data_IF_884347663835
#
_entry.id   IF_884347663835
#
_cell.length_a   1.000
_cell.length_b   1.000
_cell.length_c   1.000
_cell.angle_alpha   90.00
_cell.angle_beta   90.00
_cell.angle_gamma   90.00
#
_symmetry.space_group_name_H-M   'P 1'
#
loop_
_entity.id
_entity.type
_entity.pdbx_description
1 polymer ?
#
# COMPACT_ATOMS: atom_id res chain seq x y z
N UNK A 1 -22.78 6.53 21.26
CA UNK A 1 -22.48 8.06 21.97
C UNK A 1 -21.49 8.84 21.15
N UNK A 2 -20.07 7.95 20.77
CA UNK A 2 -19.04 9.25 20.43
C UNK A 2 -18.98 9.37 18.85
N UNK A 3 -20.08 8.32 18.15
CA UNK A 3 -20.04 8.08 16.39
C UNK A 3 -20.45 9.53 16.31
N UNK A 4 -21.77 10.24 16.72
CA UNK A 4 -22.33 11.15 16.27
C UNK A 4 -21.48 12.38 16.34
N UNK A 5 -20.80 12.64 17.25
CA UNK A 5 -19.64 13.57 17.62
C UNK A 5 -18.54 13.73 16.41
N UNK A 6 -18.10 12.48 16.06
CA UNK A 6 -16.69 12.41 15.07
C UNK A 6 -17.64 13.18 13.63
N UNK A 7 -18.76 12.48 13.28
CA UNK A 7 -19.27 12.69 12.11
C UNK A 7 -20.04 14.17 12.20
N UNK A 8 -20.17 14.58 13.26
CA UNK A 8 -20.74 16.53 13.16
C UNK A 8 -19.34 17.05 12.87
N UNK A 9 -18.60 16.87 13.88
CA UNK A 9 -17.19 17.30 13.34
C UNK A 9 -16.51 17.85 12.28
N UNK A 10 -16.80 16.38 11.44
CA UNK A 10 -16.24 15.80 9.97
C UNK A 10 -16.70 17.43 9.13
N UNK A 11 -18.23 16.98 9.34
CA UNK A 11 -18.95 17.75 8.43
C UNK A 11 -18.52 19.50 8.76
N UNK A 12 -18.56 19.60 10.07
CA UNK A 12 -18.13 21.26 10.18
C UNK A 12 -16.79 21.09 9.59
N UNK A 13 -15.27 20.47 9.74
CA UNK A 13 -14.22 20.42 9.07
C UNK A 13 -14.39 20.56 7.48
N UNK A 14 -15.25 20.11 6.70
CA UNK A 14 -15.68 20.07 5.24
C UNK A 14 -16.39 21.42 5.04
N UNK A 15 -17.19 21.74 5.70
CA UNK A 15 -17.46 23.27 5.28
C UNK A 15 -16.97 24.80 5.41
N UNK A 16 -16.56 24.22 6.83
CA UNK A 16 -14.83 25.31 6.73
C UNK A 16 -14.14 25.41 5.99
N UNK A 17 -13.66 24.11 5.64
CA UNK A 17 -12.46 23.86 4.38
C UNK A 17 -13.17 24.93 3.00
N UNK A 18 -13.99 24.01 2.71
CA UNK A 18 -14.84 24.81 1.63
C UNK A 18 -14.31 26.43 1.68
N UNK A 19 -15.27 27.14 2.86
CA UNK A 19 -15.38 28.53 2.83
C UNK A 19 -13.99 29.31 3.19
N UNK A 20 -13.03 28.52 3.72
CA UNK A 20 -11.49 29.36 4.18
C UNK A 20 -10.94 29.05 2.70
N UNK A 21 -11.23 27.86 1.68
CA UNK A 21 -10.64 27.62 0.47
C UNK A 21 -11.49 29.05 -0.50
N UNK A 22 -13.09 28.94 -0.50
CA UNK A 22 -13.42 30.18 -1.68
C UNK A 22 -12.85 31.36 -1.62
N UNK A 23 -12.51 31.84 -0.51
CA UNK A 23 -11.84 33.48 -0.24
C UNK A 23 -10.56 33.49 -0.84
N UNK A 24 -9.80 32.33 -0.82
CA UNK A 24 -8.27 32.26 -1.71
C UNK A 24 -8.20 31.92 -2.91
N UNK A 25 -7.00 32.88 -3.76
CA UNK A 25 -6.68 31.76 -4.99
C UNK A 25 -6.52 30.29 -4.81
N UNK A 26 -6.54 29.53 -6.10
CA UNK A 26 -6.73 27.75 -6.37
C UNK A 26 -5.07 27.77 -5.92
N UNK A 27 -4.43 28.77 -6.29
CA UNK A 27 -3.09 28.27 -6.01
C UNK A 27 -2.61 28.17 -4.02
N UNK A 28 -3.44 28.69 -3.27
CA UNK A 28 -3.33 28.49 -1.82
C UNK A 28 -4.35 28.11 -0.95
N UNK A 29 -5.15 26.81 -1.88
CA UNK A 29 -5.81 26.38 -1.49
C UNK A 29 -5.55 25.40 -0.38
N UNK A 30 -5.45 25.31 1.19
CA UNK A 30 -5.28 24.46 2.46
C UNK A 30 -6.44 23.32 2.54
N UNK A 31 -5.86 22.35 2.97
CA UNK A 31 -6.51 21.01 3.45
C UNK A 31 -5.86 20.85 4.38
N UNK A 32 -7.22 20.45 5.91
CA UNK A 32 -6.23 19.67 6.74
C UNK A 32 -6.62 18.28 6.45
N UNK A 33 -5.77 17.32 7.21
CA UNK A 33 -5.53 16.18 7.17
C UNK A 33 -6.52 15.01 7.07
N UNK A 34 -7.80 15.70 7.77
CA UNK A 34 -9.25 14.57 7.29
C UNK A 34 -9.54 14.72 6.56
N UNK A 35 -9.71 15.87 5.55
CA UNK A 35 -10.23 16.30 4.17
C UNK A 35 -9.03 15.85 3.27
N UNK A 36 -7.88 15.34 3.52
CA UNK A 36 -6.81 14.75 2.91
C UNK A 36 -6.91 13.49 2.87
N UNK A 37 -7.24 12.76 4.25
CA UNK A 37 -7.54 11.24 4.24
C UNK A 37 -8.38 10.91 3.50
N UNK A 38 -9.73 11.96 3.78
CA UNK A 38 -11.07 11.69 3.60
C UNK A 38 -11.12 11.83 1.43
N UNK A 39 -9.92 12.43 0.71
CA UNK A 39 -9.69 12.61 -0.85
C UNK A 39 -9.04 11.27 -1.17
N UNK A 40 -8.12 10.84 -0.35
CA UNK A 40 -7.45 9.52 -0.52
C UNK A 40 -8.20 8.33 -0.35
N UNK A 41 -9.06 8.05 0.38
CA UNK A 41 -10.28 7.18 0.52
C UNK A 41 -11.19 7.56 -0.38
N UNK A 42 -11.52 8.22 -0.99
CA UNK A 42 -12.27 8.58 -2.22
C UNK A 42 -11.57 8.43 -3.47
N UNK A 43 -10.16 8.65 -3.40
CA UNK A 43 -9.92 8.25 -4.55
C UNK A 43 -9.36 6.91 -4.48
N UNK A 44 -9.10 6.48 -3.83
CA UNK A 44 -8.86 4.89 -3.61
C UNK A 44 -9.78 3.87 -3.84
N UNK A 45 -11.36 4.38 -3.11
CA UNK A 45 -12.59 3.24 -3.70
C UNK A 45 -13.03 3.64 -4.58
N UNK A 46 -13.37 5.32 -5.08
CA UNK A 46 -14.37 6.15 -5.88
C UNK A 46 -13.83 5.56 -7.12
N UNK A 47 -12.22 5.88 -7.21
CA UNK A 47 -11.08 6.20 -8.63
C UNK A 47 -11.03 7.28 -8.23
N UNK A 48 -10.18 7.62 -10.00
CA UNK A 48 -9.69 8.77 -10.23
C UNK A 48 -11.27 9.98 -10.47
N UNK A 49 -11.88 9.42 -11.66
CA UNK A 49 -12.89 10.26 -12.40
C UNK A 49 -14.21 10.57 -10.81
N UNK A 50 -14.39 9.82 -10.17
CA UNK A 50 -15.33 10.42 -9.14
C UNK A 50 -14.62 11.25 -8.21
N UNK A 51 -13.49 11.17 -7.87
CA UNK A 51 -12.38 12.20 -7.02
C UNK A 51 -12.62 13.81 -8.18
N UNK A 52 -12.18 13.89 -9.13
CA UNK A 52 -11.87 14.93 -10.08
C UNK A 52 -13.49 15.00 -10.67
N UNK A 53 -14.37 14.26 -10.33
CA UNK A 53 -15.76 14.92 -10.81
C UNK A 53 -16.39 15.95 -9.12
N UNK A 54 -16.16 15.38 -8.56
CA UNK A 54 -16.21 16.03 -6.86
C UNK A 54 -15.55 17.45 -7.14
N UNK A 55 -14.28 17.34 -7.06
CA UNK A 55 -13.04 18.42 -7.14
C UNK A 55 -13.77 19.57 -8.00
N UNK A 56 -14.23 19.11 -8.77
CA UNK A 56 -15.14 20.11 -10.48
C UNK A 56 -16.07 20.71 -10.03
N UNK A 57 -16.91 20.31 -8.95
CA UNK A 57 -18.73 20.46 -8.82
C UNK A 57 -18.43 21.11 -7.53
N UNK A 58 -17.27 20.57 -6.49
CA UNK A 58 -17.03 21.69 -4.99
C UNK A 58 -15.80 22.04 -4.79
N UNK A 59 -15.72 23.68 -5.36
CA UNK A 59 -14.64 24.44 -5.45
C UNK A 59 -14.07 24.59 -3.78
N UNK A 60 -12.95 23.62 -4.28
CA UNK A 60 -12.25 23.82 -2.67
C UNK A 60 -12.44 23.44 -1.17
N UNK A 61 -13.15 21.95 -1.79
CA UNK A 61 -13.43 20.75 -1.03
C UNK A 61 -12.35 19.84 -0.98
N UNK A 62 -11.87 19.52 -2.14
CA UNK A 62 -11.15 18.40 -2.37
C UNK A 62 -9.69 19.22 -3.28
N UNK A 63 -8.56 18.21 -2.68
CA UNK A 63 -7.37 18.51 -3.05
C UNK A 63 -6.81 18.58 -4.61
N UNK A 64 -5.85 18.82 -5.17
CA UNK A 64 -5.82 18.17 -6.47
C UNK A 64 -5.45 16.77 -6.46
N UNK A 65 -5.12 16.07 -7.78
CA UNK A 65 -4.76 14.64 -7.72
C UNK A 65 -3.40 14.51 -7.46
N UNK A 66 -1.78 15.39 -7.50
CA UNK A 66 -0.83 15.37 -7.30
C UNK A 66 -0.81 15.57 -5.99
N UNK A 67 -1.77 16.43 -4.90
CA UNK A 67 -1.63 16.78 -3.68
C UNK A 67 -2.20 15.20 -3.04
N UNK A 68 -3.09 14.76 -3.37
CA UNK A 68 -3.48 13.25 -3.03
C UNK A 68 -2.80 12.47 -3.20
N UNK A 69 -1.78 12.25 -4.66
CA UNK A 69 -0.79 11.43 -4.87
C UNK A 69 0.52 11.51 -3.68
N UNK A 70 0.64 12.56 -3.45
CA UNK A 70 1.65 12.70 -2.67
C UNK A 70 1.84 12.76 -1.06
N UNK A 71 0.91 12.73 -0.63
CA UNK A 71 0.05 12.00 0.02
C UNK A 71 0.38 10.75 0.50
N UNK A 72 -0.46 9.61 -0.43
CA UNK A 72 -0.22 8.65 -0.48
C UNK A 72 1.02 8.16 -1.12
N UNK A 73 2.06 9.52 -1.41
CA UNK A 73 3.19 8.92 -1.15
C UNK A 73 4.15 8.95 0.29
N UNK A 74 3.74 9.65 1.11
CA UNK A 74 4.21 9.83 2.09
C UNK A 74 3.86 8.99 3.38
N UNK A 75 2.92 8.08 2.40
CA UNK A 75 2.69 7.31 3.66
C UNK A 75 3.91 5.90 3.74
N UNK A 76 4.10 6.02 5.48
CA UNK A 76 5.50 5.38 5.82
C UNK A 76 5.53 3.65 5.61
N UNK A 77 4.35 3.15 5.24
CA UNK A 77 3.72 1.51 5.68
C UNK A 77 3.68 1.27 3.99
N UNK A 78 4.44 1.52 3.58
CA UNK A 78 4.43 0.78 1.80
C UNK A 78 5.26 -0.45 2.28
N UNK A 79 3.90 -1.78 1.56
CA UNK A 79 5.01 -3.08 1.18
C UNK A 79 6.01 -2.67 0.39
N UNK A 80 6.81 -3.32 1.01
CA UNK A 80 8.64 -3.86 -0.22
C UNK A 80 8.58 -5.07 -0.45
N UNK A 81 8.96 -5.49 -1.63
CA UNK A 81 8.68 -7.07 -2.51
C UNK A 81 9.78 -7.49 -1.16
N UNK A 82 9.19 -8.56 -1.00
CA UNK A 82 10.15 -9.70 -0.19
C UNK A 82 10.24 -9.59 1.54
N UNK A 83 9.76 -8.69 1.95
CA UNK A 83 9.80 -7.72 2.90
C UNK A 83 8.60 -8.04 3.77
N UNK A 84 9.02 -9.39 5.08
CA UNK A 84 8.29 -9.72 6.25
C UNK A 84 8.36 -8.46 7.51
N UNK A 85 6.85 -7.83 7.28
CA UNK A 85 6.55 -6.83 8.25
C UNK A 85 6.16 -7.25 9.49
N UNK A 86 6.33 -7.93 10.19
CA UNK A 86 6.50 -8.60 11.70
C UNK A 86 6.19 -7.91 12.65
N UNK A 87 7.12 -6.60 12.81
CA UNK A 87 7.22 -5.85 13.32
C UNK A 87 5.61 -4.39 13.59
N UNK A 88 5.12 -4.67 11.94
CA UNK A 88 4.74 -3.89 12.21
C UNK A 88 3.13 -4.71 12.34
N UNK A 89 3.37 -6.08 11.99
CA UNK A 89 2.07 -7.17 12.24
C UNK A 89 2.11 -7.18 13.96
N UNK A 90 2.94 -7.19 14.82
CA UNK A 90 2.75 -6.97 16.24
C UNK A 90 2.28 -5.74 16.67
N UNK A 91 2.30 -4.66 16.24
CA UNK A 91 1.60 -3.19 16.67
C UNK A 91 0.05 -3.36 16.10
N UNK A 92 -0.18 -3.80 14.82
CA UNK A 92 -1.50 -4.85 14.72
C UNK A 92 -1.97 -5.62 15.55
N UNK A 93 -1.58 -6.51 15.67
CA UNK A 93 -2.32 -7.39 16.54
C UNK A 93 -2.45 -6.78 17.91
N UNK A 94 -1.53 -6.07 18.69
CA UNK A 94 -1.39 -5.60 20.17
C UNK A 94 -2.68 -3.98 19.78
N UNK A 95 -2.35 -3.69 18.85
CA UNK A 95 -4.09 -3.03 18.36
C UNK A 95 -5.73 -3.90 18.63
N UNK A 96 -5.37 -4.80 17.80
CA UNK A 96 -6.31 -5.89 17.70
C UNK A 96 -6.86 -6.47 19.16
N UNK A 97 -5.68 -6.62 20.12
CA UNK A 97 -5.78 -7.33 21.18
C UNK A 97 -5.81 -9.06 21.21
N UNK A 98 -5.57 -8.95 20.52
CA UNK A 98 -5.33 -10.87 20.19
C UNK A 98 -3.80 -11.52 19.77
N UNK A 99 -3.93 -12.25 20.31
CA UNK A 99 -2.54 -13.05 19.59
C UNK A 99 -2.90 -13.91 18.44
N UNK A 100 -4.16 -14.50 18.57
CA UNK A 100 -4.27 -15.31 17.88
C UNK A 100 -4.46 -15.26 16.31
N UNK A 101 -4.09 -15.61 15.18
CA UNK A 101 -4.10 -15.44 14.06
C UNK A 101 -4.45 -16.55 12.83
N UNK A 102 -5.80 -16.14 12.16
CA UNK A 102 -5.34 -17.45 10.62
C UNK A 102 -4.57 -16.81 9.52
N UNK A 103 -3.40 -17.54 9.45
CA UNK A 103 -2.51 -16.99 8.29
C UNK A 103 -2.72 -17.91 6.76
N UNK A 104 -2.87 -16.94 5.43
CA UNK A 104 -2.81 -17.67 4.74
C UNK A 104 -2.02 -17.78 3.64
N UNK A 105 -1.46 -18.43 2.70
CA UNK A 105 -0.61 -18.22 1.96
C UNK A 105 -1.46 -18.12 0.53
N UNK A 106 -1.20 -17.28 -0.40
CA UNK A 106 -2.14 -17.64 -1.62
C UNK A 106 -1.22 -16.90 -3.21
N UNK A 107 -1.80 -17.03 -4.55
CA UNK A 107 -0.32 -16.72 -5.52
C UNK A 107 -1.42 -16.17 -6.31
N UNK A 108 -1.24 -14.66 -6.89
CA UNK A 108 -2.20 -14.18 -8.29
C UNK A 108 -0.93 -14.34 -9.66
N UNK A 109 -1.72 -14.60 -10.66
CA UNK A 109 -1.17 -13.87 -11.53
C UNK A 109 -0.86 -12.31 -12.01
N UNK A 110 -0.10 -12.04 -12.42
CA UNK A 110 0.34 -10.79 -13.12
C UNK A 110 0.75 -10.40 -14.18
N UNK A 111 0.72 -9.47 -14.52
CA UNK A 111 1.53 -8.50 -15.75
C UNK A 111 2.37 -8.67 -15.62
N UNK A 112 3.95 -9.45 -16.12
CA UNK A 112 5.02 -9.29 -15.42
C UNK A 112 5.59 -7.47 -16.32
N UNK A 113 6.04 -7.15 -15.30
CA UNK A 113 6.81 -5.46 -15.55
C UNK A 113 8.06 -5.73 -14.18
N UNK A 114 9.05 -4.60 -14.87
CA UNK A 114 10.20 -4.95 -14.29
C UNK A 114 10.51 -3.58 -13.82
N UNK A 115 10.20 -2.81 -12.57
CA UNK A 115 10.13 -1.13 -12.48
C UNK A 115 11.42 -1.17 -11.77
N UNK A 116 11.74 -0.36 -11.87
CA UNK A 116 13.23 0.63 -10.87
C UNK A 116 12.75 1.49 -9.57
N UNK A 117 12.71 0.76 -8.14
CA UNK A 117 12.40 1.83 -7.05
C UNK A 117 14.13 2.52 -7.13
N UNK A 118 13.61 3.95 -6.91
CA UNK A 118 14.41 5.35 -6.46
C UNK A 118 15.09 4.80 -5.34
N UNK A 119 13.80 4.43 -4.59
CA UNK A 119 14.13 4.51 -2.39
C UNK A 119 14.70 3.74 -2.56
N UNK A 120 15.22 2.84 -2.52
CA UNK A 120 15.85 1.20 -2.21
C UNK A 120 17.05 0.94 -3.90
N UNK A 121 17.38 1.75 -4.48
CA UNK A 121 18.47 1.65 -5.63
C UNK A 121 18.11 -0.18 -6.48
N UNK A 122 16.92 -0.52 -6.45
CA UNK A 122 16.49 -2.06 -6.92
C UNK A 122 15.66 -1.70 -7.84
N UNK A 123 15.74 -3.18 -8.81
CA UNK A 123 14.76 -3.68 -9.99
C UNK A 123 13.84 -4.20 -9.58
N UNK A 124 12.64 -4.26 -9.47
CA UNK A 124 11.93 -5.12 -8.69
C UNK A 124 10.65 -5.56 -9.64
N UNK A 125 10.21 -6.89 -9.53
CA UNK A 125 9.75 -7.50 -10.80
C UNK A 125 10.43 -8.96 -11.31
N UNK A 126 11.16 -8.97 -11.12
CA UNK A 126 11.85 -10.46 -11.45
C UNK A 126 11.77 -11.17 -10.36
N UNK A 127 11.89 -12.69 -10.55
CA UNK A 127 11.75 -13.83 -9.47
C UNK A 127 12.89 -13.52 -8.63
N UNK A 128 12.78 -13.24 -7.04
CA UNK A 128 13.73 -13.30 -6.06
C UNK A 128 13.97 -14.50 -5.48
N UNK A 129 15.69 -14.95 -5.49
CA UNK A 129 16.17 -15.69 -4.76
C UNK A 129 15.26 -15.95 -3.36
N UNK A 130 14.99 -17.45 -3.46
CA UNK A 130 14.85 -17.85 -1.77
C UNK A 130 15.85 -17.98 -0.58
N UNK A 131 16.15 -17.62 0.32
CA UNK A 131 17.02 -17.69 1.28
C UNK A 131 16.38 -18.81 2.70
N UNK A 132 16.60 -19.23 2.78
CA UNK A 132 15.72 -20.28 4.10
C UNK A 132 14.25 -20.15 3.72
N UNK A 133 13.70 -20.44 2.35
CA UNK A 133 12.22 -20.21 2.42
C UNK A 133 11.88 -18.90 1.73
N UNK A 134 12.44 -17.70 2.42
CA UNK A 134 12.08 -16.67 2.35
C UNK A 134 12.46 -15.88 1.06
N UNK A 135 11.91 -14.93 0.83
CA UNK A 135 12.52 -14.11 -0.46
C UNK A 135 13.77 -13.04 -0.17
N UNK A 136 14.38 -12.96 -0.97
CA UNK A 136 15.75 -12.10 -0.57
C UNK A 136 15.48 -10.62 -0.90
N UNK A 137 15.44 -10.24 0.21
CA UNK A 137 14.70 -8.23 0.05
C UNK A 137 15.73 -7.92 -0.78
N UNK A 138 15.28 -7.08 -1.61
CA UNK A 138 16.61 -6.01 -2.71
C UNK A 138 17.30 -6.95 -2.88
N UNK A 139 17.05 -7.87 -4.09
CA UNK A 139 18.03 -8.74 -4.47
C UNK A 139 18.92 -8.32 -5.63
N UNK A 140 18.23 -7.60 -6.42
CA UNK A 140 18.77 -6.30 -7.86
C UNK A 140 18.97 -5.64 -8.04
N UNK A 141 20.26 -4.66 -6.89
CA UNK A 141 20.70 -3.66 -6.83
C UNK A 141 22.10 -3.35 -7.95
N UNK A 142 21.67 -2.75 -8.49
CA UNK A 142 23.19 -2.01 -10.04
C UNK A 142 23.03 -0.34 -10.08
N UNK A 143 23.61 -0.20 -10.60
CA UNK A 143 24.52 1.63 -11.35
C UNK A 143 24.79 0.99 -12.44
N UNK A 144 25.05 -0.07 -12.97
CA UNK A 144 25.47 -0.45 -14.66
C UNK A 144 24.12 -0.94 -15.26
N UNK A 145 23.88 -0.16 -16.46
CA UNK A 145 23.25 -0.48 -17.50
C UNK A 145 22.93 -2.07 -17.83
N UNK A 146 24.89 -2.74 -18.37
CA UNK A 146 25.32 -3.86 -18.91
C UNK A 146 24.63 -4.85 -17.89
N UNK A 147 25.11 -4.90 -16.64
CA UNK A 147 24.05 -5.73 -15.66
C UNK A 147 22.65 -5.97 -15.60
N UNK A 148 22.22 -4.63 -15.77
CA UNK A 148 20.27 -4.67 -15.72
C UNK A 148 19.96 -5.71 -17.06
N UNK A 149 20.56 -5.24 -18.38
CA UNK A 149 20.88 -5.84 -19.38
C UNK A 149 20.93 -7.62 -19.59
N UNK A 150 21.75 -7.79 -18.87
CA UNK A 150 22.24 -9.31 -18.56
C UNK A 150 20.75 -10.14 -18.11
N UNK A 151 20.44 -8.92 -16.90
CA UNK A 151 19.29 -10.12 -15.95
C UNK A 151 18.03 -9.65 -16.59
N UNK A 152 18.04 -8.78 -17.38
CA UNK A 152 16.74 -8.26 -18.08
C UNK A 152 16.54 -9.39 -19.39
N UNK A 153 17.42 -9.79 -19.92
CA UNK A 153 18.02 -11.42 -21.20
C UNK A 153 18.31 -12.19 -20.02
N UNK A 154 18.32 -12.77 -19.43
CA UNK A 154 18.54 -13.86 -18.20
C UNK A 154 17.36 -14.52 -17.16
N UNK A 155 17.08 -13.59 -16.56
CA UNK A 155 16.12 -14.01 -15.71
C UNK A 155 14.56 -14.11 -15.60
N UNK A 156 13.90 -14.75 -15.19
CA UNK A 156 12.30 -15.25 -15.30
C UNK A 156 11.85 -13.54 -14.57
N UNK A 157 10.86 -13.58 -15.47
CA UNK A 157 10.16 -12.33 -14.86
C UNK A 157 9.16 -13.01 -13.93
N UNK A 158 8.67 -11.99 -13.03
CA UNK A 158 7.35 -13.09 -11.90
C UNK A 158 6.32 -12.51 -12.74
N UNK A 159 5.78 -13.58 -13.37
CA UNK A 159 4.43 -14.06 -13.79
C UNK A 159 3.32 -14.14 -12.09
N UNK A 160 4.09 -14.47 -11.68
CA UNK A 160 3.18 -14.79 -10.21
C UNK A 160 3.47 -13.48 -9.00
N UNK A 161 2.30 -13.19 -8.57
CA UNK A 161 2.78 -12.44 -7.09
C UNK A 161 1.69 -13.36 -6.00
N UNK A 162 2.96 -13.73 -5.05
CA UNK A 162 2.87 -14.52 -3.84
C UNK A 162 2.49 -13.53 -2.66
N UNK A 163 1.76 -13.85 -1.56
CA UNK A 163 1.12 -12.99 -0.75
C UNK A 163 1.09 -13.75 0.12
N UNK A 164 1.33 -13.55 1.38
CA UNK A 164 1.45 -13.68 2.79
C UNK A 164 0.23 -12.77 3.54
N UNK A 165 -0.77 -13.39 4.25
CA UNK A 165 -2.02 -12.65 4.62
C UNK A 165 -2.17 -13.29 6.52
N UNK A 166 -2.35 -12.41 7.10
CA UNK A 166 -2.72 -12.44 8.55
C UNK A 166 -3.93 -12.13 8.57
N UNK A 167 -5.19 -13.15 9.47
CA UNK A 167 -6.42 -12.26 9.81
C UNK A 167 -6.54 -12.35 11.68
N UNK A 168 -6.32 -11.91 11.98
CA UNK A 168 -6.79 -11.69 13.53
C UNK A 168 -8.29 -12.48 14.11
N UNK A 169 -8.27 -12.90 14.77
CA UNK A 169 -9.05 -13.97 15.42
C UNK A 169 -9.49 -12.99 16.79
N UNK A 170 -10.94 -12.58 16.66
CA UNK A 170 -11.04 -11.71 16.98
C UNK A 170 -12.58 -11.70 17.27
N UNK A 171 -13.33 -11.73 18.75
CA UNK A 171 -14.91 -12.01 18.96
C UNK A 171 -15.62 -11.25 18.79
N UNK A 172 -15.42 -10.17 18.65
CA UNK A 172 -15.62 -8.68 18.09
C UNK A 172 -15.42 -7.98 16.91
N UNK A 173 -17.06 -8.55 15.79
CA UNK A 173 -16.90 -8.53 14.74
C UNK A 173 -17.12 -7.69 13.64
N UNK A 174 -16.68 -6.21 14.97
CA UNK A 174 -17.10 -5.12 13.87
C UNK A 174 -15.81 -4.70 12.90
N UNK A 175 -14.94 -5.10 13.24
CA UNK A 175 -13.50 -4.96 12.28
C UNK A 175 -12.35 -5.58 12.35
N UNK A 176 -12.31 -6.75 11.60
CA UNK A 176 -10.68 -7.15 11.07
C UNK A 176 -10.54 -7.33 10.08
N UNK A 177 -10.28 -6.37 9.16
CA UNK A 177 -9.37 -6.52 8.12
C UNK A 177 -7.99 -7.49 8.22
N UNK A 178 -7.69 -8.15 7.18
CA UNK A 178 -6.80 -8.70 6.78
C UNK A 178 -5.59 -7.96 6.80
N UNK A 179 -4.13 -8.36 7.26
CA UNK A 179 -3.20 -7.71 7.11
C UNK A 179 -2.10 -8.31 6.10
N UNK A 180 -1.70 -7.68 5.46
CA UNK A 180 -0.77 -8.53 4.07
C UNK A 180 0.80 -8.24 5.18
N UNK A 181 1.24 -9.25 5.50
CA UNK A 181 2.14 -9.34 5.97
C UNK A 181 3.22 -9.61 5.04
N UNK A 182 3.70 -9.82 3.98
CA UNK A 182 4.78 -10.14 2.92
C UNK A 182 3.70 -10.27 1.48
N UNK A 183 4.46 -10.02 0.79
CA UNK A 183 4.42 -9.71 -1.18
C UNK A 183 5.68 -9.99 -1.83
N UNK A 184 5.83 -10.66 -2.63
CA UNK A 184 7.00 -10.97 -3.69
C UNK A 184 6.20 -11.53 -4.71
N UNK A 185 7.03 -10.75 -5.90
CA UNK A 185 6.91 -11.96 -7.45
C UNK A 185 7.76 -13.23 -7.54
N UNK A 186 7.21 -14.09 -8.26
CA UNK A 186 7.20 -15.24 -8.13
C UNK A 186 7.15 -16.48 -9.72
N UNK A 187 8.26 -17.20 -9.96
CA UNK A 187 7.83 -18.09 -10.81
C UNK A 187 7.25 -20.01 -10.48
N UNK A 188 7.32 -19.70 -9.35
CA UNK A 188 6.39 -20.86 -8.88
C UNK A 188 7.54 -22.36 -8.94
N UNK A 189 8.92 -21.75 -9.34
CA UNK A 189 10.01 -22.95 -9.09
C UNK A 189 10.53 -22.93 -7.70
N UNK A 190 10.01 -23.58 -6.66
CA UNK A 190 10.05 -23.75 -5.54
C UNK A 190 10.26 -25.15 -4.99
N UNK A 191 11.30 -25.50 -4.47
CA UNK A 191 11.28 -26.95 -4.05
C UNK A 191 10.63 -27.11 -2.51
N UNK A 192 10.52 -28.34 -2.23
CA UNK A 192 9.72 -28.88 -1.19
C UNK A 192 10.75 -28.57 0.04
N UNK A 193 12.03 -28.26 -0.14
CA UNK A 193 13.05 -27.71 1.15
C UNK A 193 12.62 -26.50 1.33
N UNK A 194 12.37 -25.44 0.28
CA UNK A 194 11.99 -24.02 0.55
C UNK A 194 10.54 -23.89 1.40
N UNK A 195 9.68 -24.70 0.84
CA UNK A 195 8.46 -24.78 1.41
C UNK A 195 8.53 -25.00 2.69
N UNK A 196 9.21 -26.05 3.62
CA UNK A 196 9.58 -26.65 4.52
C UNK A 196 10.34 -26.22 5.53
N UNK A 197 11.16 -24.62 5.14
CA UNK A 197 11.78 -24.17 5.80
C UNK A 197 11.34 -22.44 6.08
N UNK A 198 9.81 -22.22 5.35
CA UNK A 198 9.05 -21.38 5.95
C UNK A 198 8.53 -21.19 6.99
#
# INVERSE_FOLDING_TARGET
>A
SQSNDSSVKFKHTVVETIISNHDRAKSRYCYNDSIREFASCLFILGGRNVSEFIRLNISGLLPTLPIIQSSLDSITNRINEGDFRYDLMCDYLSLQKTNFIFASEDCTGVIPLVIYNVQSNTFIGFAPHLEDGLPKINTFPTKSFSKFENWFGTLNKSHLLNFHMIQPINLDLKSCAPFILSAYGTDNHFTTLDILMR
#
